data_IF_978374251671
#
_entry.id   IF_978374251671
#
_cell.length_a   1.000
_cell.length_b   1.000
_cell.length_c   1.000
_cell.angle_alpha   90.00
_cell.angle_beta   90.00
_cell.angle_gamma   90.00
#
_symmetry.space_group_name_H-M   'P 1'
#
loop_
_entity.id
_entity.type
_entity.pdbx_description
1 polymer ?
#
# COMPACT_ATOMS: atom_id res chain seq x y z
N UNK A 1 11.24 7.93 7.69
CA UNK A 1 10.13 7.38 8.61
C UNK A 1 9.62 5.83 8.73
N UNK A 2 9.22 5.77 7.68
CA UNK A 2 9.02 4.26 7.32
C UNK A 2 9.60 3.06 8.08
N UNK A 3 11.20 3.34 7.88
CA UNK A 3 12.13 2.20 8.38
C UNK A 3 11.71 2.31 9.77
N UNK A 4 11.97 3.39 10.45
CA UNK A 4 11.50 3.37 12.16
C UNK A 4 10.29 3.29 12.58
N UNK A 5 9.09 3.11 11.69
CA UNK A 5 8.06 2.41 11.95
C UNK A 5 8.25 0.81 12.29
N UNK A 6 8.89 0.42 11.06
CA UNK A 6 8.91 -0.61 10.70
C UNK A 6 9.85 -1.27 11.99
N UNK A 7 10.92 -0.52 12.76
CA UNK A 7 11.87 -0.86 13.61
C UNK A 7 11.07 -1.04 14.75
N UNK A 8 9.98 0.12 15.10
CA UNK A 8 9.48 -0.02 16.54
C UNK A 8 8.10 -1.09 16.38
N UNK A 9 7.58 -1.57 15.14
CA UNK A 9 6.81 -2.96 15.44
C UNK A 9 7.69 -3.57 15.59
N UNK A 10 8.57 -4.50 15.02
CA UNK A 10 9.64 -5.03 15.78
C UNK A 10 9.88 -5.24 16.81
N UNK A 11 10.70 -4.19 17.08
CA UNK A 11 10.62 -3.76 19.17
C UNK A 11 9.20 -4.56 19.52
N UNK A 12 8.19 -3.84 19.43
CA UNK A 12 6.65 -4.38 19.62
C UNK A 12 6.33 -6.16 19.97
N UNK A 13 6.91 -6.59 18.53
CA UNK A 13 6.80 -8.06 18.18
C UNK A 13 5.31 -7.92 17.45
N UNK A 14 5.32 -6.89 16.95
CA UNK A 14 4.01 -7.33 15.68
C UNK A 14 4.18 -8.06 14.77
N UNK A 15 3.26 -8.84 14.46
CA UNK A 15 3.35 -9.69 13.38
C UNK A 15 3.68 -9.09 11.75
N UNK A 16 2.11 -7.79 11.57
CA UNK A 16 2.35 -7.48 10.50
C UNK A 16 1.79 -5.86 10.79
N UNK A 17 2.19 -4.75 9.49
CA UNK A 17 1.61 -3.47 9.45
C UNK A 17 1.03 -3.37 8.49
N UNK A 18 0.19 -3.10 8.63
CA UNK A 18 -0.83 -1.80 7.22
C UNK A 18 -1.10 -0.79 6.44
N UNK A 19 -0.81 -0.75 5.61
CA UNK A 19 -1.04 0.55 5.37
C UNK A 19 -2.23 0.75 3.84
N UNK A 20 -2.50 1.99 3.51
CA UNK A 20 -3.31 2.42 2.34
C UNK A 20 -2.13 3.20 1.36
N UNK A 21 -1.72 2.84 0.22
CA UNK A 21 -1.34 3.86 -0.86
C UNK A 21 -2.69 4.17 -2.08
N UNK A 22 -2.89 5.26 -1.47
CA UNK A 22 -3.81 5.95 -2.43
C UNK A 22 -3.58 6.96 -3.84
N UNK A 23 -2.06 6.80 -3.66
CA UNK A 23 -0.82 7.02 -4.91
C UNK A 23 -0.02 6.08 -5.50
N UNK A 24 0.12 6.37 -6.66
CA UNK A 24 0.98 5.42 -7.52
C UNK A 24 2.68 5.56 -6.67
N UNK A 25 3.09 6.56 -6.31
CA UNK A 25 4.31 6.63 -5.37
C UNK A 25 4.17 6.66 -4.04
N UNK A 26 3.17 6.50 -3.39
CA UNK A 26 2.94 5.85 -2.06
C UNK A 26 3.23 4.68 -2.00
N UNK A 27 2.25 3.88 -3.48
CA UNK A 27 2.15 2.29 -3.73
C UNK A 27 3.99 1.71 -4.00
N UNK A 28 4.64 2.61 -4.63
CA UNK A 28 5.99 1.95 -5.13
C UNK A 28 6.82 2.30 -3.56
N UNK A 29 6.81 3.51 -2.94
CA UNK A 29 7.28 3.45 -1.96
C UNK A 29 7.21 1.87 -0.82
N UNK A 30 5.99 1.65 -0.33
CA UNK A 30 5.27 0.80 0.31
C UNK A 30 5.90 -0.64 -0.16
N UNK A 31 6.08 -0.88 -1.60
CA UNK A 31 6.05 -1.69 -2.43
C UNK A 31 7.85 -1.75 -2.30
N UNK A 32 8.60 -1.43 -2.89
CA UNK A 32 10.22 -1.07 -2.30
C UNK A 32 10.46 -1.54 -0.79
N UNK A 33 9.61 -0.90 -0.08
CA UNK A 33 9.94 -1.60 1.53
C UNK A 33 9.27 -3.23 2.16
N UNK A 34 8.99 -3.87 0.86
CA UNK A 34 8.87 -5.33 1.20
C UNK A 34 6.82 -5.27 1.68
N UNK A 35 6.58 -4.75 0.96
CA UNK A 35 4.94 -4.48 1.47
C UNK A 35 4.36 -5.36 0.33
N UNK A 36 3.51 -5.74 0.73
CA UNK A 36 2.82 -6.75 -0.60
C UNK A 36 1.28 -6.28 -0.54
N UNK A 37 0.19 -5.78 -1.82
CA UNK A 37 -0.53 -5.25 -2.38
C UNK A 37 -1.64 -6.47 -2.02
N UNK A 38 -2.61 -6.71 -0.87
CA UNK A 38 -3.75 -7.58 -1.08
C UNK A 38 -4.76 -7.33 -1.73
N UNK A 39 -5.15 -6.00 -1.56
CA UNK A 39 -6.57 -5.81 -2.62
C UNK A 39 -6.10 -4.75 -3.20
N UNK A 40 -7.02 -4.06 -4.14
CA UNK A 40 -6.82 -3.02 -4.99
C UNK A 40 -8.64 -2.27 -5.06
N UNK A 41 -8.70 -1.53 -4.75
CA UNK A 41 -10.09 -0.87 -5.01
C UNK A 41 -10.11 0.21 -5.64
N UNK A 42 -10.49 0.00 -6.91
CA UNK A 42 -11.33 1.71 -7.64
C UNK A 42 -11.77 2.48 -7.44
N UNK A 43 -11.06 3.59 -7.20
CA UNK A 43 -12.39 4.82 -7.05
C UNK A 43 -13.78 4.92 -7.34
N UNK A 44 -13.53 4.23 -8.87
CA UNK A 44 -14.64 4.86 -9.62
C UNK A 44 -16.15 3.93 -8.90
N UNK A 45 -15.53 2.50 -7.73
CA UNK A 45 -16.42 1.55 -7.10
C UNK A 45 -17.24 2.26 -5.42
N UNK A 46 -16.80 3.59 -5.70
CA UNK A 46 -17.72 4.54 -4.09
C UNK A 46 -18.49 4.95 -5.17
N UNK A 47 -19.78 4.54 -4.90
CA UNK A 47 -21.04 5.58 -5.17
C UNK A 47 -22.24 6.15 -4.09
N UNK A 48 -22.13 6.84 -4.08
CA UNK A 48 -22.80 7.79 -3.10
C UNK A 48 -24.42 8.10 -4.03
N UNK A 49 -26.25 7.28 -3.92
CA UNK A 49 -27.11 7.58 -4.65
C UNK A 49 -26.36 7.23 -6.19
N UNK A 50 -25.70 6.45 -6.43
CA UNK A 50 -25.58 6.26 -8.22
C UNK A 50 -24.08 7.22 -8.51
N UNK A 51 -24.12 8.01 -8.00
CA UNK A 51 -22.98 9.52 -8.17
C UNK A 51 -21.31 8.77 -7.61
N UNK A 52 -20.41 9.15 -8.55
CA UNK A 52 -19.11 8.74 -7.88
C UNK A 52 -18.75 9.58 -6.65
N UNK A 53 -18.50 9.00 -5.72
CA UNK A 53 -18.15 10.62 -4.73
C UNK A 53 -16.24 10.59 -5.23
N UNK A 54 -15.55 10.17 -5.42
CA UNK A 54 -14.39 10.37 -5.66
C UNK A 54 -14.15 10.91 -7.63
N UNK A 55 -14.55 12.33 -7.36
CA UNK A 55 -14.30 12.76 -8.91
C UNK A 55 -12.76 13.82 -9.18
N UNK A 56 -11.61 12.24 -8.75
CA UNK A 56 -10.64 12.68 -9.24
C UNK A 56 -10.23 12.98 -10.54
N UNK A 57 -9.29 14.34 -10.93
CA UNK A 57 -8.90 14.37 -12.65
C UNK A 57 -8.10 13.25 -12.68
N UNK A 58 -8.34 12.58 -13.72
CA UNK A 58 -7.45 11.26 -14.57
C UNK A 58 -6.63 12.00 -14.68
N UNK A 59 -5.52 12.66 -14.49
CA UNK A 59 -4.29 13.29 -14.41
C UNK A 59 -3.16 13.13 -12.88
N UNK A 60 -4.09 12.52 -12.01
CA UNK A 60 -3.50 11.63 -11.41
C UNK A 60 -3.19 10.65 -11.36
N UNK A 61 -2.25 9.72 -11.49
CA UNK A 61 -1.93 8.55 -12.20
C UNK A 61 -2.29 7.64 -11.25
N UNK A 62 -3.27 7.55 -10.17
CA UNK A 62 -3.95 6.37 -9.41
C UNK A 62 -5.10 6.42 -9.55
N UNK A 63 -5.94 5.41 -10.07
CA UNK A 63 -7.50 4.83 -10.22
C UNK A 63 -7.91 4.59 -8.81
N UNK A 64 -6.49 3.71 -8.65
CA UNK A 64 -7.23 3.02 -7.01
C UNK A 64 -6.34 3.43 -5.61
N UNK A 65 -6.98 2.43 -4.48
CA UNK A 65 -6.66 2.25 -3.28
C UNK A 65 -6.36 1.19 -3.08
N UNK A 66 -4.97 0.97 -2.71
CA UNK A 66 -4.17 -0.21 -2.24
C UNK A 66 -4.18 -0.63 -1.31
N UNK A 67 -4.86 -1.71 -0.63
CA UNK A 67 -4.51 -2.01 1.15
C UNK A 67 -3.03 -2.84 0.82
N UNK A 68 -1.90 -2.72 1.29
CA UNK A 68 -0.89 -3.09 1.70
C UNK A 68 -0.36 -3.55 2.95
N UNK A 69 0.03 -4.73 2.92
CA UNK A 69 0.98 -5.67 4.08
C UNK A 69 2.20 -5.88 4.49
N UNK A 70 3.03 -5.36 5.23
CA UNK A 70 4.11 -6.23 5.68
C UNK A 70 4.02 -6.76 6.98
N UNK A 71 4.57 -8.18 6.25
CA UNK A 71 5.20 -9.60 7.71
C UNK A 71 6.45 -8.86 7.98
N UNK A 72 6.45 -8.86 9.33
CA UNK A 72 7.35 -7.91 10.13
C UNK A 72 8.86 -9.00 10.04
N UNK A 73 8.61 -10.31 10.64
CA UNK A 73 9.61 -11.03 10.42
C UNK A 73 9.61 -12.28 9.08
N UNK A 74 8.86 -12.09 8.60
CA UNK A 74 9.89 -12.49 6.92
C UNK A 74 10.85 -11.99 6.17
N UNK A 75 12.05 -12.89 6.09
CA UNK A 75 12.91 -12.32 4.92
C UNK A 75 12.15 -11.59 3.99
N UNK A 76 12.67 -10.30 3.86
CA UNK A 76 12.77 -9.33 2.73
C UNK A 76 12.57 -10.22 1.14
N UNK A 77 11.85 -10.32 0.33
CA UNK A 77 12.43 -11.32 -0.72
C UNK A 77 13.87 -10.24 -1.69
N UNK A 78 14.77 -11.14 -1.84
CA UNK A 78 15.79 -10.24 -2.41
C UNK A 78 15.40 -9.40 -3.95
N UNK A 79 15.78 -8.29 -4.06
CA UNK A 79 15.22 -7.83 -5.11
C UNK A 79 15.83 -8.27 -6.72
N UNK A 80 16.60 -9.33 -6.68
CA UNK A 80 17.29 -9.51 -7.48
C UNK A 80 16.99 -10.59 -8.15
N UNK A 81 16.03 -11.49 -7.62
CA UNK A 81 15.67 -12.10 -8.69
C UNK A 81 14.18 -12.67 -9.39
N UNK A 82 13.79 -11.22 -9.97
CA UNK A 82 12.45 -11.39 -11.04
C UNK A 82 13.12 -10.69 -12.47
N UNK A 83 13.96 -11.57 -12.96
CA UNK A 83 13.89 -10.53 -14.56
C UNK A 83 13.13 -11.42 -15.27
#
# INVERSE_FOLDING_TARGET
>A
MLQKTVKIAKENKCDYLMSVANTKELFHIFYTNGFKCVREIHFNSFLDCGQRIFRRRMTDESETLNLMFLKINESMPDPKMQS
#
